data_IF_736346959928
#
_entry.id   IF_736346959928
#
_cell.length_a   1.000
_cell.length_b   1.000
_cell.length_c   1.000
_cell.angle_alpha   90.00
_cell.angle_beta   90.00
_cell.angle_gamma   90.00
#
_symmetry.space_group_name_H-M   'P 1'
#
loop_
_entity.id
_entity.type
_entity.pdbx_description
1 polymer ?
#
# COMPACT_ATOMS: atom_id res chain seq x y z
N UNK A 1 -12.79 0.95 -1.33
CA UNK A 1 -11.73 -0.32 -2.14
C UNK A 1 -11.33 0.91 -3.30
N UNK A 2 -9.68 0.71 -3.28
CA UNK A 2 -8.92 1.51 -4.35
C UNK A 2 -7.53 0.47 -4.52
N UNK A 3 -6.84 1.11 -5.86
CA UNK A 3 -5.85 0.39 -6.57
C UNK A 3 -4.65 1.26 -6.26
N UNK A 4 -3.85 1.15 -5.66
CA UNK A 4 -2.42 1.34 -5.25
C UNK A 4 -1.41 0.49 -6.70
N UNK A 5 -0.88 1.28 -7.35
CA UNK A 5 0.34 0.72 -7.86
C UNK A 5 1.66 0.39 -6.49
N UNK A 6 2.04 -0.52 -6.50
CA UNK A 6 3.66 -0.76 -6.01
C UNK A 6 4.65 -1.35 -6.58
N UNK A 7 5.89 -0.46 -6.65
CA UNK A 7 6.87 -0.69 -7.53
C UNK A 7 7.86 -1.79 -7.08
N UNK A 8 8.64 -2.68 -8.22
CA UNK A 8 9.73 -3.22 -7.53
C UNK A 8 10.79 -2.66 -6.92
N UNK A 9 11.26 -1.10 -7.67
CA UNK A 9 12.12 -0.31 -6.95
C UNK A 9 11.17 0.77 -6.16
N UNK A 10 11.41 1.14 -4.80
CA UNK A 10 10.32 1.93 -3.71
C UNK A 10 11.72 2.95 -3.50
N UNK A 11 12.15 3.77 -4.62
CA UNK A 11 13.53 4.60 -3.98
C UNK A 11 12.66 5.92 -3.31
N UNK A 12 13.65 6.04 -2.03
CA UNK A 12 12.93 7.16 -1.48
C UNK A 12 12.88 8.87 -1.70
N UNK A 13 12.13 9.29 -1.97
CA UNK A 13 12.53 10.86 -1.98
C UNK A 13 13.40 11.42 -1.28
N UNK A 14 13.77 11.24 -0.42
CA UNK A 14 14.83 12.33 0.86
C UNK A 14 15.91 11.11 1.12
N UNK A 15 17.30 11.47 1.03
CA UNK A 15 18.12 11.20 1.76
C UNK A 15 18.77 11.84 2.35
N UNK A 16 19.93 11.35 3.34
CA UNK A 16 21.09 11.93 4.42
C UNK A 16 22.56 11.64 3.46
N UNK A 17 23.33 12.94 3.44
CA UNK A 17 24.37 12.63 2.98
C UNK A 17 25.28 13.96 3.70
N UNK A 18 26.25 14.16 3.78
CA UNK A 18 27.38 14.90 3.95
C UNK A 18 27.03 16.76 3.51
N UNK A 19 26.79 16.94 4.13
CA UNK A 19 26.61 19.16 3.57
C UNK A 19 27.77 19.32 2.37
N UNK A 20 27.15 19.37 1.51
CA UNK A 20 27.84 20.20 0.12
C UNK A 20 27.84 19.38 -0.59
N UNK A 21 27.19 17.84 -0.86
CA UNK A 21 27.43 17.09 -1.68
C UNK A 21 26.44 17.59 -2.56
N UNK A 22 27.09 17.37 -4.07
CA UNK A 22 26.14 18.11 -5.30
C UNK A 22 25.34 17.07 -5.66
N UNK A 23 25.76 15.79 -5.28
CA UNK A 23 24.68 14.64 -6.24
C UNK A 23 24.94 13.44 -5.61
N UNK A 24 23.68 12.38 -4.60
CA UNK A 24 23.24 11.54 -4.44
C UNK A 24 22.64 10.28 -4.55
N UNK A 25 24.21 9.37 -5.00
CA UNK A 25 23.91 8.15 -5.76
C UNK A 25 23.12 6.98 -4.69
N UNK A 26 21.67 6.78 -5.10
CA UNK A 26 21.04 5.71 -4.66
C UNK A 26 20.92 4.58 -5.73
N UNK A 27 22.33 3.02 -5.06
CA UNK A 27 21.83 1.69 -5.70
C UNK A 27 20.30 1.53 -5.95
N UNK A 28 20.02 1.05 -7.17
CA UNK A 28 18.83 0.63 -7.42
C UNK A 28 19.04 -1.14 -8.03
N UNK A 29 17.33 -1.96 -8.04
CA UNK A 29 18.00 -3.10 -9.37
C UNK A 29 17.84 -2.57 -10.89
N UNK A 30 17.16 -1.16 -11.08
CA UNK A 30 17.05 -0.50 -12.95
C UNK A 30 15.16 -1.06 -12.89
N UNK A 31 14.41 -1.71 -11.81
CA UNK A 31 13.09 -1.91 -11.92
C UNK A 31 12.10 -0.74 -11.44
N UNK A 32 12.55 0.35 -11.05
CA UNK A 32 12.08 1.52 -10.72
C UNK A 32 10.32 1.63 -11.76
N UNK A 33 10.51 1.06 -12.85
CA UNK A 33 9.30 1.22 -13.70
C UNK A 33 8.57 0.12 -13.64
N UNK A 34 8.97 -0.89 -12.73
CA UNK A 34 8.17 -2.22 -12.67
C UNK A 34 7.09 -2.09 -11.53
N UNK A 35 5.93 -2.46 -11.99
CA UNK A 35 5.00 -2.68 -10.45
C UNK A 35 4.55 -3.99 -10.68
N UNK A 36 3.35 -4.16 -9.61
CA UNK A 36 2.48 -4.36 -9.54
C UNK A 36 1.09 -3.44 -8.89
N UNK A 37 -0.28 -4.27 -9.04
CA UNK A 37 -1.19 -3.40 -8.82
C UNK A 37 -1.76 -4.25 -7.43
N UNK A 38 -1.89 -3.12 -6.61
CA UNK A 38 -2.41 -3.97 -5.03
C UNK A 38 -4.00 -3.45 -5.24
N UNK A 39 -4.71 -4.44 -5.10
CA UNK A 39 -6.52 -3.76 -4.63
C UNK A 39 -6.46 -4.11 -3.45
N UNK A 40 -7.06 -2.59 -2.30
CA UNK A 40 -6.81 -2.83 -1.52
C UNK A 40 -8.63 -2.33 -0.96
N UNK A 41 -8.98 -3.30 0.19
CA UNK A 41 -10.28 -3.13 0.80
C UNK A 41 -9.92 -3.18 2.36
N UNK A 42 -10.78 -2.15 2.71
CA UNK A 42 -11.23 -1.92 4.19
C UNK A 42 -12.90 -1.92 4.61
N UNK A 43 -13.00 -2.15 5.44
CA UNK A 43 -14.15 -2.10 5.90
C UNK A 43 -14.73 -1.28 7.74
N UNK A 44 -15.54 -0.11 7.57
CA UNK A 44 -15.92 0.32 8.50
C UNK A 44 -15.94 0.22 10.00
N UNK A 45 -15.97 -1.19 10.28
CA UNK A 45 -15.79 -1.98 11.25
C UNK A 45 -14.34 -1.96 11.75
N UNK A 46 -13.40 -1.67 10.87
CA UNK A 46 -11.99 -1.74 10.73
C UNK A 46 -11.15 -3.18 10.48
N UNK A 47 -12.09 -4.25 9.89
CA UNK A 47 -11.65 -4.85 8.91
C UNK A 47 -10.69 -4.90 7.68
N UNK A 48 -9.92 -5.76 7.63
CA UNK A 48 -9.32 -5.32 6.33
C UNK A 48 -9.12 -6.78 5.60
N UNK A 49 -9.76 -6.55 4.03
CA UNK A 49 -10.18 -7.61 3.08
C UNK A 49 -9.30 -8.12 2.94
N UNK A 50 -9.08 -9.48 2.45
CA UNK A 50 -8.27 -10.06 1.67
C UNK A 50 -7.90 -9.27 -0.02
N UNK A 51 -6.35 -8.96 0.00
CA UNK A 51 -6.23 -8.18 -1.38
C UNK A 51 -6.33 -8.88 -2.76
N UNK A 52 -6.52 -8.20 -3.84
CA UNK A 52 -6.36 -8.63 -4.78
C UNK A 52 -4.64 -8.00 -5.37
N UNK A 53 -3.99 -9.18 -6.10
CA UNK A 53 -2.52 -8.58 -6.57
C UNK A 53 -2.15 -8.85 -7.78
N UNK A 54 -2.32 -7.61 -8.80
CA UNK A 54 -2.64 -7.87 -10.27
C UNK A 54 -1.08 -7.60 -10.50
N UNK A 55 -0.41 -8.81 -11.18
CA UNK A 55 1.09 -8.85 -11.62
C UNK A 55 1.34 -8.63 -13.27
N UNK A 56 1.73 -8.33 -13.65
CA UNK A 56 2.46 -7.79 -15.27
C UNK A 56 2.76 -9.07 -16.04
N UNK A 57 1.60 -9.44 -16.90
CA UNK A 57 1.73 -10.46 -17.69
C UNK A 57 1.09 -10.93 -18.64
N UNK A 58 0.99 -12.55 -18.92
CA UNK A 58 -0.18 -13.12 -19.70
C UNK A 58 -0.06 -14.95 -19.09
N UNK A 59 0.78 -15.08 -18.03
CA UNK A 59 0.92 -16.53 -17.56
C UNK A 59 0.67 -16.67 -15.99
N UNK A 60 -0.57 -17.89 -15.99
CA UNK A 60 -0.58 -17.45 -14.42
C UNK A 60 0.62 -17.38 -13.56
N UNK A 61 0.71 -17.26 -12.06
CA UNK A 61 1.53 -17.41 -11.42
C UNK A 61 1.69 -18.58 -9.80
N UNK A 62 2.35 -19.11 -10.11
CA UNK A 62 2.55 -20.35 -8.54
C UNK A 62 3.44 -19.23 -7.17
N UNK A 63 2.40 -18.69 -6.85
CA UNK A 63 2.97 -17.61 -5.76
C UNK A 63 2.39 -18.29 -4.63
N UNK A 64 3.28 -18.28 -3.15
CA UNK A 64 2.37 -18.55 -2.20
C UNK A 64 2.03 -17.20 -1.54
N UNK A 65 0.48 -17.45 -1.51
CA UNK A 65 -0.02 -16.18 -1.70
C UNK A 65 -1.12 -16.79 -0.35
N UNK A 66 -1.48 -16.27 0.55
CA UNK A 66 -2.43 -16.23 1.86
C UNK A 66 -3.49 -16.81 1.77
N UNK A 67 -4.50 -17.92 2.45
CA UNK A 67 -5.82 -18.59 1.45
C UNK A 67 -6.54 -17.25 1.51
N UNK A 68 -7.36 -17.10 0.74
CA UNK A 68 -8.37 -15.68 0.22
C UNK A 68 -8.03 -14.77 -0.74
N UNK A 69 -6.30 -14.61 -0.62
CA UNK A 69 -6.10 -13.57 -1.77
C UNK A 69 -5.93 -14.17 -2.93
N UNK A 70 -6.34 -13.10 -4.01
CA UNK A 70 -6.63 -13.31 -5.26
C UNK A 70 -5.77 -12.66 -5.99
N UNK A 71 -4.25 -13.85 -6.26
CA UNK A 71 -3.50 -13.32 -7.45
C UNK A 71 -4.14 -13.59 -9.02
N UNK A 72 -3.93 -12.13 -9.65
CA UNK A 72 -4.22 -12.08 -11.07
C UNK A 72 -2.97 -11.85 -12.13
N UNK A 73 -3.47 -11.90 -13.21
CA UNK A 73 -2.13 -11.38 -14.16
C UNK A 73 -2.63 -10.58 -15.23
N UNK A 74 -2.31 -9.50 -15.67
CA UNK A 74 -2.74 -8.92 -16.46
C UNK A 74 -1.70 -8.02 -17.48
N UNK A 75 -1.63 -7.83 -18.76
CA UNK A 75 -0.64 -7.65 -19.80
C UNK A 75 0.12 -6.60 -19.33
N UNK A 76 -0.80 -5.44 -18.73
CA UNK A 76 -0.09 -4.47 -18.20
C UNK A 76 -0.12 -3.94 -16.44
N UNK A 77 -0.23 -4.80 -15.85
CA UNK A 77 -1.06 -4.69 -14.51
C UNK A 77 -1.60 -3.43 -13.93
N UNK A 78 -3.00 -3.63 -14.97
CA UNK A 78 -3.81 -2.24 -14.43
C UNK A 78 -5.31 -3.18 -13.73
N UNK A 79 -5.85 -2.69 -13.28
CA UNK A 79 -7.69 -3.30 -12.91
C UNK A 79 -8.33 -2.85 -14.07
N UNK A 80 -8.88 -3.96 -14.70
CA UNK A 80 -10.07 -3.72 -16.01
C UNK A 80 -11.13 -3.94 -15.34
N UNK A 81 -12.24 -4.08 -15.97
CA UNK A 81 -13.59 -4.59 -15.89
C UNK A 81 -13.79 -5.88 -15.32
N UNK A 82 -13.41 -6.96 -16.67
CA UNK A 82 -12.93 -8.66 -16.17
C UNK A 82 -12.46 -8.72 -14.46
N UNK A 83 -11.41 -8.38 -13.94
CA UNK A 83 -10.83 -8.09 -12.90
C UNK A 83 -11.91 -7.45 -11.96
N UNK A 84 -12.18 -6.38 -12.07
CA UNK A 84 -13.19 -5.94 -11.21
C UNK A 84 -14.09 -7.25 -10.85
N UNK A 85 -14.98 -7.20 -11.83
CA UNK A 85 -16.23 -8.14 -11.60
C UNK A 85 -15.46 -9.67 -10.63
N UNK A 86 -14.37 -9.66 -10.94
CA UNK A 86 -13.69 -10.92 -10.24
C UNK A 86 -13.73 -10.69 -8.62
N UNK A 87 -12.79 -9.42 -8.62
CA UNK A 87 -12.83 -8.91 -7.20
C UNK A 87 -14.29 -8.83 -6.17
N UNK A 88 -14.95 -8.55 -7.08
CA UNK A 88 -16.50 -9.03 -6.41
C UNK A 88 -16.95 -9.72 -6.09
N UNK A 89 -16.76 -10.81 -6.92
CA UNK A 89 -17.60 -12.41 -6.61
C UNK A 89 -16.37 -13.21 -5.68
N UNK A 90 -15.15 -13.16 -5.46
CA UNK A 90 -14.51 -13.86 -5.08
C UNK A 90 -13.65 -13.13 -4.04
N UNK A 91 -13.64 -11.50 -3.52
CA UNK A 91 -13.58 -11.22 -2.77
C UNK A 91 -14.51 -10.82 -1.49
N UNK A 92 -14.88 -9.77 -2.41
CA UNK A 92 -15.91 -8.80 -1.43
C UNK A 92 -17.47 -9.54 -1.17
N UNK A 93 -18.35 -10.08 -1.79
CA UNK A 93 -19.54 -10.48 -1.55
C UNK A 93 -19.68 -11.74 -1.01
N UNK A 94 -17.73 -12.60 -0.65
CA UNK A 94 -17.62 -13.87 0.25
C UNK A 94 -17.71 -12.99 1.67
N UNK A 95 -16.77 -11.89 1.25
CA UNK A 95 -15.95 -11.29 3.02
C UNK A 95 -17.61 -10.91 3.77
N UNK A 96 -18.50 -9.75 3.06
CA UNK A 96 -19.71 -9.61 3.29
C UNK A 96 -20.58 -10.27 3.57
N UNK A 97 -20.79 -11.49 3.52
CA UNK A 97 -21.87 -12.84 3.31
C UNK A 97 -23.22 -12.71 2.51
N UNK A 98 -22.71 -12.06 1.67
CA UNK A 98 -23.86 -11.12 0.73
C UNK A 98 -24.80 -10.35 1.16
N UNK A 99 -24.69 -10.41 2.60
CA UNK A 99 -25.49 -9.44 3.06
C UNK A 99 -25.47 -7.58 2.33
N UNK A 100 -26.56 -6.69 2.80
CA UNK A 100 -27.01 -5.43 2.69
C UNK A 100 -25.76 -4.60 2.46
N UNK A 101 -24.50 -4.29 1.47
CA UNK A 101 -23.70 -3.37 2.26
C UNK A 101 -23.32 -2.09 1.09
N UNK A 102 -22.55 -1.18 1.56
CA UNK A 102 -22.14 -0.31 0.67
C UNK A 102 -20.42 -0.10 0.48
N UNK A 103 -20.26 -0.48 -1.33
CA UNK A 103 -19.19 -0.20 -1.03
C UNK A 103 -18.90 0.68 -1.82
N UNK A 104 -17.83 1.51 -1.56
CA UNK A 104 -17.12 2.70 -1.34
C UNK A 104 -15.98 2.71 -2.54
N UNK A 105 -16.13 3.70 -3.82
CA UNK A 105 -14.88 3.50 -4.61
C UNK A 105 -14.90 4.33 -5.36
N UNK A 106 -13.98 4.87 -5.88
CA UNK A 106 -13.58 6.29 -6.86
C UNK A 106 -14.46 6.07 -8.13
N UNK A 107 -14.03 7.10 -9.31
CA UNK A 107 -14.82 6.75 -10.47
C UNK A 107 -14.17 6.65 -11.25
N UNK A 108 -12.86 5.65 -11.03
CA UNK A 108 -12.88 4.96 -11.90
C UNK A 108 -13.64 4.16 -12.88
N UNK A 109 -12.85 3.64 -14.25
CA UNK A 109 -14.11 3.81 -15.28
C UNK A 109 -14.11 2.13 -15.40
N UNK A 110 -13.37 1.27 -15.10
CA UNK A 110 -13.62 -0.12 -14.62
C UNK A 110 -14.51 -0.39 -13.36
N UNK A 111 -14.98 0.16 -12.28
CA UNK A 111 -16.00 0.57 -11.45
C UNK A 111 -17.17 1.06 -11.96
N UNK A 112 -17.61 1.45 -12.68
CA UNK A 112 -18.58 2.17 -12.86
C UNK A 112 -19.25 1.69 -14.13
N UNK A 113 -19.00 0.48 -14.78
CA UNK A 113 -19.49 -0.54 -15.89
C UNK A 113 -20.82 -0.68 -16.02
N UNK A 114 -21.73 -1.03 -16.82
CA UNK A 114 -23.03 -1.22 -16.36
C UNK A 114 -23.50 -3.03 -15.62
N UNK A 115 -22.37 -4.31 -16.23
CA UNK A 115 -21.86 -5.50 -15.96
C UNK A 115 -21.46 -5.25 -14.67
N UNK A 116 -20.61 -4.49 -13.75
CA UNK A 116 -20.35 -3.59 -12.66
C UNK A 116 -21.33 -3.21 -11.44
N UNK A 117 -21.91 -2.41 -12.07
CA UNK A 117 -23.46 -1.97 -11.32
C UNK A 117 -23.93 -3.24 -11.25
N UNK A 118 -24.47 -3.94 -12.21
CA UNK A 118 -25.46 -5.35 -12.33
C UNK A 118 -24.71 -6.00 -11.55
N UNK A 119 -23.32 -6.46 -11.35
CA UNK A 119 -23.12 -7.67 -10.47
C UNK A 119 -23.12 -7.02 -8.98
N UNK A 120 -22.79 -5.47 -8.63
CA UNK A 120 -23.20 -5.12 -7.52
C UNK A 120 -24.72 -5.40 -6.89
N UNK A 121 -25.61 -4.78 -7.66
CA UNK A 121 -27.39 -4.92 -7.54
C UNK A 121 -27.16 -6.62 -7.08
N UNK A 122 -27.20 -7.52 -8.07
CA UNK A 122 -27.34 -8.71 -7.39
C UNK A 122 -27.26 -9.20 -6.07
N UNK A 123 -25.34 -8.82 -5.99
CA UNK A 123 -25.31 -8.91 -4.38
C UNK A 123 -25.67 -8.30 -3.35
N UNK A 124 -26.87 -7.77 -3.33
CA UNK A 124 -27.29 -6.18 -2.80
C UNK A 124 -26.30 -5.23 -1.91
N UNK A 125 -25.58 -5.00 -2.75
CA UNK A 125 -24.25 -3.67 -2.47
C UNK A 125 -24.55 -3.15 -3.12
N UNK A 126 -24.57 -1.55 -2.53
CA UNK A 126 -25.19 -0.52 -3.17
C UNK A 126 -23.60 0.95 -3.16
N UNK A 127 -23.19 0.79 -4.74
CA UNK A 127 -21.80 1.86 -5.04
C UNK A 127 -22.08 2.86 -4.27
N UNK A 128 -21.21 3.69 -3.46
CA UNK A 128 -21.24 5.20 -3.49
C UNK A 128 -19.74 5.48 -4.43
N UNK A 129 -20.11 5.96 -5.32
CA UNK A 129 -18.75 6.86 -5.93
C UNK A 129 -18.76 7.88 -5.59
N UNK A 130 -16.93 7.94 -5.26
CA UNK A 130 -16.40 9.53 -4.97
C UNK A 130 -16.54 10.02 -6.19
N UNK A 131 -16.70 11.36 -5.88
CA UNK A 131 -16.54 12.58 -7.40
C UNK A 131 -14.87 12.50 -7.88
N UNK A 132 -15.03 12.89 -8.52
CA UNK A 132 -13.87 12.95 -9.48
C UNK A 132 -13.08 14.16 -8.86
N UNK A 133 -11.33 14.46 -8.20
CA UNK A 133 -10.89 15.30 -7.11
C UNK A 133 -11.48 15.30 -5.86
N UNK A 134 -12.01 14.25 -5.59
CA UNK A 134 -12.24 14.26 -3.84
C UNK A 134 -12.40 12.56 -3.24
N UNK A 135 -10.85 12.29 -3.46
CA UNK A 135 -10.39 10.91 -3.14
C UNK A 135 -9.86 11.49 -2.23
N UNK A 136 -8.81 12.31 -1.79
CA UNK A 136 -7.96 13.20 -0.68
C UNK A 136 -9.06 13.52 0.73
N UNK A 137 -10.76 13.85 0.37
CA UNK A 137 -11.34 14.10 1.23
C UNK A 137 -12.49 12.67 1.59
N UNK A 138 -12.75 11.90 0.65
CA UNK A 138 -13.61 10.93 0.92
C UNK A 138 -13.63 9.35 0.48
N UNK A 139 -12.07 9.32 0.45
CA UNK A 139 -11.61 7.85 0.71
C UNK A 139 -10.89 7.72 1.74
N UNK A 140 -11.25 6.64 2.51
CA UNK A 140 -10.50 6.28 3.80
C UNK A 140 -9.26 6.02 3.14
N UNK A 141 -9.11 4.99 2.15
CA UNK A 141 -7.81 4.66 1.49
C UNK A 141 -6.64 5.41 1.29
N UNK A 142 -7.16 6.67 0.86
CA UNK A 142 -6.03 8.02 0.63
C UNK A 142 -5.87 8.85 1.40
N UNK A 143 -7.01 8.69 2.40
CA UNK A 143 -7.08 9.75 3.56
C UNK A 143 -6.27 9.53 4.81
N UNK A 144 -6.03 7.93 4.79
CA UNK A 144 -5.10 7.59 6.11
C UNK A 144 -4.76 6.44 5.62
N UNK A 145 -4.69 5.66 4.98
CA UNK A 145 -4.30 3.83 5.04
C UNK A 145 -3.47 3.76 3.93
N UNK A 146 -3.08 4.38 2.88
CA UNK A 146 -2.29 4.28 1.69
C UNK A 146 -1.21 4.25 1.83
N UNK A 147 -1.19 5.56 3.35
CA UNK A 147 0.38 6.50 3.70
C UNK A 147 1.06 5.46 4.62
N UNK A 148 0.57 4.50 5.51
CA UNK A 148 1.34 3.33 6.27
C UNK A 148 1.70 2.78 5.33
N UNK A 149 0.91 1.85 4.92
CA UNK A 149 1.34 0.71 4.03
C UNK A 149 2.05 1.01 2.86
N UNK A 150 2.26 2.15 1.88
CA UNK A 150 3.34 2.60 1.38
C UNK A 150 4.53 2.86 2.42
N UNK A 151 4.54 3.25 3.10
CA UNK A 151 5.39 3.72 4.50
C UNK A 151 6.36 2.21 4.72
N UNK A 152 5.65 1.51 4.79
CA UNK A 152 5.95 -0.27 4.90
C UNK A 152 6.56 -0.97 4.05
N UNK A 153 6.24 -0.42 2.74
CA UNK A 153 6.30 -1.04 1.72
C UNK A 153 8.08 -0.92 1.87
N UNK A 154 8.14 0.66 1.06
CA UNK A 154 8.92 0.99 1.39
C UNK A 154 10.56 0.67 2.12
N UNK A 155 10.22 0.61 3.80
CA UNK A 155 11.13 0.19 4.47
C UNK A 155 11.63 -1.52 3.88
N UNK A 156 10.60 -1.94 3.56
CA UNK A 156 11.03 -3.52 3.26
C UNK A 156 11.55 -3.66 1.92
N UNK A 157 11.30 -2.82 1.33
CA UNK A 157 12.74 -2.60 0.24
C UNK A 157 13.98 -2.20 0.42
N UNK A 158 14.31 -0.68 1.47
CA UNK A 158 15.07 -0.63 1.86
C UNK A 158 16.19 -1.52 2.58
N UNK A 159 15.64 -1.93 3.32
CA UNK A 159 16.23 -3.24 3.85
C UNK A 159 16.69 -4.71 3.33
N UNK A 160 16.06 -4.83 1.88
CA UNK A 160 16.52 -5.57 1.18
C UNK A 160 17.72 -4.99 0.04
N UNK A 161 17.49 -3.72 -0.03
CA UNK A 161 19.10 -3.07 -0.66
C UNK A 161 20.09 -3.37 0.15
N UNK A 162 19.65 -3.04 1.68
CA UNK A 162 21.07 -2.86 2.25
C UNK A 162 21.47 -4.39 2.43
N UNK A 163 20.70 -5.30 2.40
CA UNK A 163 21.18 -6.75 2.87
C UNK A 163 21.79 -7.27 1.63
N UNK A 164 21.62 -6.58 0.50
CA UNK A 164 21.59 -7.27 -0.81
C UNK A 164 23.24 -6.83 -1.18
N UNK A 165 23.69 -5.52 -0.68
CA UNK A 165 24.82 -3.98 -0.31
C UNK A 165 25.88 -4.90 -0.06
N UNK A 166 25.56 -5.13 1.22
CA UNK A 166 26.36 -5.99 2.43
C UNK A 166 26.88 -7.40 1.49
N UNK A 167 25.47 -7.96 1.01
CA UNK A 167 26.61 -9.70 0.50
C UNK A 167 27.28 -9.37 -0.68
N UNK A 168 27.27 -8.25 -1.48
CA UNK A 168 28.17 -7.71 -2.30
C UNK A 168 29.40 -7.13 -2.23
N UNK A 169 29.60 -7.06 -1.03
CA UNK A 169 30.33 -6.46 -0.59
C UNK A 169 31.46 -7.47 -0.10
N UNK A 170 30.88 -8.59 0.65
CA UNK A 170 31.58 -9.73 1.35
C UNK A 170 31.96 -10.85 0.47
N UNK A 171 31.43 -10.40 -0.78
CA UNK A 171 31.69 -11.29 -2.17
C UNK A 171 33.11 -10.99 -2.78
N UNK A 172 34.44 -12.00 -2.40
CA UNK A 172 35.38 -11.74 -3.04
C UNK A 172 35.74 -11.55 -4.83
N UNK A 173 34.54 -11.55 -5.26
CA UNK A 173 34.23 -11.97 -6.97
C UNK A 173 33.93 -10.98 -7.33
N UNK A 174 35.04 -10.12 -8.36
CA UNK A 174 34.69 -9.68 -9.69
C UNK A 174 33.45 -9.89 -10.44
N UNK A 175 32.26 -10.32 -10.07
CA UNK A 175 30.69 -10.28 -10.93
C UNK A 175 30.61 -8.31 -10.93
N UNK A 176 30.29 -7.94 -12.15
CA UNK A 176 29.82 -6.82 -12.57
C UNK A 176 28.38 -6.02 -11.52
N UNK A 177 28.61 -6.36 -10.34
CA UNK A 177 28.28 -5.47 -8.64
C UNK A 177 26.47 -4.70 -9.33
N UNK A 178 26.20 -5.84 -10.18
CA UNK A 178 24.32 -5.14 -10.01
C UNK A 178 23.87 -6.15 -8.48
N UNK A 179 22.86 -5.18 -8.01
CA UNK A 179 22.17 -5.62 -6.92
C UNK A 179 20.60 -6.13 -7.59
N UNK A 180 20.58 -7.38 -7.96
CA UNK A 180 19.45 -8.26 -8.35
C UNK A 180 17.82 -7.85 -7.71
N UNK A 181 16.79 -7.34 -8.49
CA UNK A 181 15.54 -7.18 -8.39
C UNK A 181 14.72 -8.09 -7.31
N UNK A 182 13.98 -7.87 -6.30
CA UNK A 182 13.11 -8.99 -6.09
C UNK A 182 12.51 -9.74 -6.47
N UNK A 183 12.32 -10.70 -6.23
CA UNK A 183 11.27 -12.18 -7.10
C UNK A 183 9.79 -11.32 -6.65
N UNK A 184 9.10 -11.96 -7.72
CA UNK A 184 7.68 -11.60 -7.20
C UNK A 184 7.21 -12.19 -6.10
N UNK A 185 7.95 -13.72 -5.44
CA UNK A 185 7.75 -14.12 -4.25
C UNK A 185 8.13 -12.75 -3.28
N UNK A 186 9.07 -12.50 -3.28
CA UNK A 186 9.63 -11.44 -2.37
C UNK A 186 8.43 -10.24 -2.48
N UNK A 187 8.17 -9.77 -2.90
CA UNK A 187 7.52 -8.30 -3.30
C UNK A 187 5.86 -8.68 -2.55
N UNK A 188 5.81 -10.15 -2.76
CA UNK A 188 4.30 -10.52 -2.24
C UNK A 188 4.25 -10.36 -0.73
N UNK A 189 5.82 -11.43 -0.16
CA UNK A 189 5.51 -11.25 1.32
C UNK A 189 5.68 -9.71 2.10
N UNK A 190 6.34 -8.54 0.99
CA UNK A 190 6.40 -7.26 1.44
C UNK A 190 4.50 -7.15 1.67
N UNK A 191 4.25 -7.25 0.65
CA UNK A 191 2.53 -6.80 0.63
C UNK A 191 2.11 -7.85 2.10
N UNK A 192 2.38 -8.97 2.05
CA UNK A 192 1.55 -9.79 2.90
C UNK A 192 1.92 -8.92 4.05
N UNK A 193 2.95 -8.82 4.67
CA UNK A 193 3.45 -8.52 6.15
C UNK A 193 2.57 -6.89 5.97
N UNK A 194 2.81 -6.35 4.97
CA UNK A 194 2.09 -5.26 5.43
C UNK A 194 0.47 -4.94 5.60
N UNK A 195 -0.09 -6.18 4.82
CA UNK A 195 -1.21 -5.99 5.48
C UNK A 195 -1.81 -6.81 6.34
N UNK A 196 -0.88 -7.46 7.49
CA UNK A 196 -1.03 -7.88 8.82
C UNK A 196 -0.48 -6.76 9.43
N UNK A 197 0.18 -6.26 9.37
CA UNK A 197 1.00 -4.58 10.24
C UNK A 197 -0.63 -3.54 10.02
N UNK A 198 -1.29 -4.19 8.71
CA UNK A 198 -2.86 -2.83 9.00
C UNK A 198 -3.99 -3.23 9.42
N UNK A 199 -3.94 -4.63 9.28
CA UNK A 199 -4.98 -5.29 10.35
C UNK A 199 -4.87 -4.61 12.16
N UNK A 200 -3.33 -5.20 12.63
CA UNK A 200 -3.23 -4.04 14.11
C UNK A 200 -3.70 -3.03 14.15
N UNK A 201 -3.87 -1.89 13.26
CA UNK A 201 -4.19 -0.80 12.88
C UNK A 201 -5.67 -0.49 12.65
N UNK A 202 -6.56 -1.25 13.52
CA UNK A 202 -8.72 -1.19 13.45
C UNK A 202 -8.78 0.08 14.05
N UNK A 203 -8.32 0.68 15.17
CA UNK A 203 -8.88 1.92 15.42
C UNK A 203 -8.13 3.38 14.18
N UNK A 204 -7.72 3.07 13.77
CA UNK A 204 -7.40 4.16 12.56
C UNK A 204 -7.75 3.79 11.57
N UNK A 205 -8.64 2.69 10.87
CA UNK A 205 -9.17 2.03 9.94
C UNK A 205 -10.54 2.93 10.51
N UNK A 206 -11.21 2.36 10.97
CA UNK A 206 -12.70 2.89 11.56
C UNK A 206 -12.77 4.07 12.02
N UNK A 207 -11.64 4.92 12.07
CA UNK A 207 -11.63 6.61 12.25
C UNK A 207 -11.57 7.46 10.90
N UNK A 208 -10.86 6.08 9.89
CA UNK A 208 -10.83 7.26 8.84
C UNK A 208 -12.08 7.12 7.79
N UNK A 209 -13.04 6.13 8.29
CA UNK A 209 -14.82 6.47 7.35
C UNK A 209 -15.09 7.14 8.42
N UNK A 210 -14.72 7.50 9.71
CA UNK A 210 -15.55 8.77 10.42
C UNK A 210 -15.31 10.14 9.59
N UNK A 211 -13.81 9.80 9.76
CA UNK A 211 -13.21 11.54 9.01
C UNK A 211 -13.84 11.52 7.75
N UNK A 212 -13.68 10.59 6.96
CA UNK A 212 -14.49 10.60 5.27
C UNK A 212 -16.07 10.99 5.48
N UNK A 213 -16.51 11.04 6.48
CA UNK A 213 -17.88 11.34 6.68
C UNK A 213 -18.91 10.18 6.29
N UNK A 214 -18.36 8.61 6.54
CA UNK A 214 -19.28 7.17 6.20
C UNK A 214 -19.44 6.89 6.69
N UNK A 215 -19.28 6.49 8.28
CA UNK A 215 -19.99 5.99 9.61
C UNK A 215 -20.32 6.83 10.45
N UNK A 216 -20.58 8.11 9.94
CA UNK A 216 -20.87 8.90 11.04
C UNK A 216 -22.31 8.79 11.60
N UNK A 217 -22.92 9.05 12.72
CA UNK A 217 -24.12 8.87 13.48
C UNK A 217 -24.94 9.89 13.06
N UNK A 218 -26.21 9.33 11.68
CA UNK A 218 -27.01 10.46 11.11
C UNK A 218 -27.73 11.33 12.15
N UNK A 219 -27.84 11.67 13.72
CA UNK A 219 -27.90 12.25 14.34
C UNK A 219 -27.68 13.43 14.40
N UNK A 220 -26.14 13.57 13.68
CA UNK A 220 -25.17 14.53 13.46
C UNK A 220 -24.00 14.65 14.88
N UNK A 221 -24.32 13.97 16.10
CA UNK A 221 -23.36 13.68 17.11
C UNK A 221 -21.66 13.70 16.87
N UNK A 222 -21.56 13.20 15.69
CA UNK A 222 -20.26 12.52 15.09
C UNK A 222 -19.43 13.93 14.22
N UNK A 223 -20.54 14.95 14.13
CA UNK A 223 -20.14 16.15 12.70
C UNK A 223 -18.72 16.66 13.01
N UNK A 224 -18.60 16.52 14.48
CA UNK A 224 -17.10 17.45 14.36
C UNK A 224 -15.99 16.52 13.88
N UNK A 225 -16.36 15.27 14.28
CA UNK A 225 -14.91 14.55 13.09
C UNK A 225 -14.79 14.33 11.89
N UNK A 226 -15.66 14.92 10.93
CA UNK A 226 -16.11 14.58 9.96
C UNK A 226 -14.94 15.97 9.38
N UNK A 227 -13.89 15.52 8.39
CA UNK A 227 -12.38 16.44 8.13
C UNK A 227 -11.68 16.92 9.28
N UNK A 228 -11.47 16.49 10.50
CA UNK A 228 -10.72 16.36 11.69
C UNK A 228 -9.62 15.71 11.62
N UNK A 229 -8.52 15.76 10.21
CA UNK A 229 -7.49 15.13 10.14
C UNK A 229 -6.25 15.01 11.28
N UNK A 230 -6.60 16.44 12.14
CA UNK A 230 -5.78 16.39 13.06
C UNK A 230 -5.61 14.97 13.85
N UNK A 231 -6.74 14.79 13.98
CA UNK A 231 -7.12 13.23 15.00
C UNK A 231 -6.59 12.02 14.42
N UNK A 232 -6.27 11.99 13.44
CA UNK A 232 -5.66 10.84 12.09
C UNK A 232 -3.98 10.98 12.80
N UNK A 233 -3.58 11.64 12.52
CA UNK A 233 -2.22 11.75 12.78
C UNK A 233 -1.49 11.84 14.30
N UNK A 234 -2.64 11.59 15.50
CA UNK A 234 -2.22 10.91 16.88
C UNK A 234 -2.44 10.02 16.75
N UNK A 235 -3.05 8.94 15.93
CA UNK A 235 -2.57 7.45 15.94
C UNK A 235 -1.39 6.51 14.70
N UNK A 236 -0.62 7.58 14.39
CA UNK A 236 0.43 7.15 13.81
C UNK A 236 1.72 6.99 14.47
N UNK A 237 1.07 7.06 16.10
CA UNK A 237 2.71 6.84 17.24
C UNK A 237 3.34 5.62 16.93
N UNK A 238 2.74 4.90 16.02
CA UNK A 238 3.99 3.38 15.63
C UNK A 238 4.57 4.35 14.38
N UNK A 239 5.81 4.83 14.83
CA UNK A 239 7.12 4.96 13.92
C UNK A 239 6.79 6.03 12.41
N UNK A 240 5.77 6.86 12.07
CA UNK A 240 5.90 8.09 11.69
C UNK A 240 7.04 8.72 11.98
N UNK A 241 8.46 8.26 12.32
CA UNK A 241 9.30 8.88 11.86
C UNK A 241 9.65 8.76 10.23
N UNK A 242 8.96 10.30 10.15
CA UNK A 242 9.75 10.78 8.88
C UNK A 242 10.94 11.07 8.71
N UNK A 243 11.85 10.37 9.04
CA UNK A 243 12.80 10.45 10.11
C UNK A 243 12.30 10.97 11.00
N UNK A 244 11.96 10.45 12.59
CA UNK A 244 12.40 11.45 13.44
C UNK A 244 13.90 11.58 13.37
N UNK A 245 14.32 12.91 13.23
CA UNK A 245 15.24 13.75 13.49
C UNK A 245 16.61 12.35 14.34
N UNK A 246 17.20 11.76 13.68
CA UNK A 246 18.43 11.16 14.24
C UNK A 246 19.16 12.13 15.12
N UNK A 247 18.85 11.51 16.26
CA UNK A 247 19.55 12.50 17.22
C UNK A 247 20.51 13.03 17.07
N UNK A 248 20.86 14.69 17.31
CA UNK A 248 22.44 14.47 16.77
C UNK A 248 23.56 13.49 17.39
N UNK A 249 23.10 12.80 18.52
CA UNK A 249 23.90 11.60 18.64
C UNK A 249 23.68 10.55 17.97
N UNK A 250 22.79 10.04 16.99
CA UNK A 250 22.59 8.89 16.16
C UNK A 250 23.39 9.12 14.62
N UNK A 251 23.09 10.20 14.48
CA UNK A 251 23.93 10.92 13.22
C UNK A 251 25.27 11.07 13.27
N UNK A 252 25.61 11.39 14.78
CA UNK A 252 26.96 11.45 14.97
C UNK A 252 27.76 10.12 15.04
N UNK A 253 26.90 9.38 16.04
CA UNK A 253 27.27 8.01 16.12
C UNK A 253 27.55 7.13 14.70
N UNK A 254 26.21 7.64 13.80
CA UNK A 254 26.42 7.02 12.37
C UNK A 254 27.81 7.38 11.79
N UNK A 255 28.09 8.86 11.58
CA UNK A 255 29.40 9.24 11.14
C UNK A 255 30.75 8.97 11.61
N UNK A 256 30.79 8.73 12.91
CA UNK A 256 31.85 8.47 13.51
C UNK A 256 32.00 6.62 13.20
N UNK A 257 30.89 6.35 12.67
CA UNK A 257 31.39 4.66 12.59
C UNK A 257 31.66 4.66 10.98
N UNK A 258 31.34 5.68 9.71
CA UNK A 258 31.98 5.63 8.56
C UNK A 258 33.21 6.38 8.82
N UNK A 259 33.94 7.33 9.73
CA UNK A 259 34.78 7.76 9.68
C UNK A 259 36.02 6.64 10.09
N UNK A 260 35.94 5.87 11.40
CA UNK A 260 36.41 5.09 11.34
C UNK A 260 37.43 3.68 10.56
N UNK A 261 36.44 4.01 9.54
CA UNK A 261 36.91 2.83 8.60
C UNK A 261 37.37 3.98 6.96
N UNK A 262 38.09 4.83 7.38
CA UNK A 262 38.67 5.91 6.72
C UNK A 262 40.58 5.28 7.27
#
# INVERSE_FOLDING_TARGET
MDETPMYFDLVPGKTVDREGTKSVLIRTTGAEKRHITVVLAVAGSGDVLPPMIIFKGKRTLDLKAPKGWLIAVQEKAWMDETLMLRWINEIYLPFTGRERSLLVMDSFRAHITDDVKKQLRRGNVVPAIIPGGCTSKLQPLDVSINKPVKSYLRRSWMEYIRDATNALQSSDETSNGRIKTASKQIVLDWVINAMDTLKEKRAMIVKSFKVCGISVNLSGSENALIRNDNELNTMDDDSDTEFEDFSPEDLKMAMDKLLETE
#
